data_IF_931210013399
#
_entry.id   IF_931210013399
#
_cell.length_a   1.000
_cell.length_b   1.000
_cell.length_c   1.000
_cell.angle_alpha   90.00
_cell.angle_beta   90.00
_cell.angle_gamma   90.00
#
_symmetry.space_group_name_H-M   'P 1'
#
loop_
_entity.id
_entity.type
_entity.pdbx_description
1 polymer ?
#
# COMPACT_ATOMS: atom_id res chain seq x y z
N UNK A 1 29.60 47.86 -43.92
CA UNK A 1 29.95 46.96 -42.91
C UNK A 1 29.07 46.28 -43.34
N UNK A 2 29.94 45.00 -43.48
CA UNK A 2 29.27 43.61 -44.40
C UNK A 2 29.55 42.57 -42.77
N UNK A 3 27.89 42.09 -42.41
CA UNK A 3 28.20 41.00 -41.13
C UNK A 3 28.30 40.19 -41.80
N UNK A 4 29.51 39.68 -41.05
CA UNK A 4 29.25 37.87 -41.23
C UNK A 4 28.49 36.95 -41.02
N UNK A 5 28.39 35.95 -41.59
CA UNK A 5 27.67 34.72 -41.76
C UNK A 5 28.09 33.46 -40.26
N UNK A 6 27.45 33.44 -39.24
CA UNK A 6 27.89 32.86 -38.32
C UNK A 6 28.30 30.57 -38.87
N UNK A 7 28.95 30.02 -38.70
CA UNK A 7 29.06 28.62 -39.11
C UNK A 7 28.39 27.77 -38.60
N UNK A 8 27.32 26.82 -39.30
CA UNK A 8 26.52 26.32 -39.10
C UNK A 8 26.72 24.77 -38.44
N UNK A 9 26.58 24.25 -37.49
CA UNK A 9 26.67 22.89 -36.46
C UNK A 9 26.96 21.85 -37.85
N UNK A 10 27.20 20.60 -37.74
CA UNK A 10 27.11 19.26 -38.09
C UNK A 10 26.29 18.76 -37.56
N UNK A 11 25.08 18.40 -37.78
CA UNK A 11 23.80 17.12 -37.44
C UNK A 11 24.69 15.97 -37.78
N UNK A 12 24.97 15.88 -36.46
CA UNK A 12 24.76 14.41 -36.15
C UNK A 12 23.85 13.27 -36.61
N UNK A 13 23.85 11.89 -37.32
CA UNK A 13 22.92 11.43 -37.70
C UNK A 13 22.38 10.51 -36.57
N UNK A 14 20.84 11.02 -36.50
CA UNK A 14 20.05 10.07 -35.46
C UNK A 14 19.93 8.79 -36.05
N UNK A 15 20.37 7.97 -35.91
CA UNK A 15 19.91 6.39 -36.53
C UNK A 15 19.05 6.20 -35.50
N UNK A 16 17.77 6.94 -35.76
CA UNK A 16 16.35 6.48 -34.80
C UNK A 16 16.22 5.20 -35.83
N UNK A 17 16.39 3.93 -35.33
CA UNK A 17 15.69 2.63 -36.15
C UNK A 17 14.75 2.53 -35.06
N UNK A 18 13.30 3.05 -35.39
CA UNK A 18 12.27 3.11 -35.29
C UNK A 18 11.74 1.52 -35.31
N UNK A 19 11.69 0.75 -34.54
CA UNK A 19 10.99 -0.80 -35.08
C UNK A 19 9.35 0.00 -35.30
N UNK A 20 9.31 -0.69 -37.19
CA UNK A 20 7.91 -0.41 -36.92
C UNK A 20 7.03 -1.08 -36.54
N UNK A 21 5.93 -0.23 -36.00
CA UNK A 21 4.58 -1.23 -35.40
C UNK A 21 3.77 -2.12 -36.37
N UNK A 22 3.56 -3.18 -35.45
CA UNK A 22 3.05 -4.26 -37.11
C UNK A 22 1.83 -3.80 -37.00
N UNK A 23 1.92 -3.67 -38.61
CA UNK A 23 0.34 -3.30 -39.16
C UNK A 23 -0.74 -4.56 -38.52
N UNK A 24 -0.81 -5.89 -38.26
CA UNK A 24 -1.61 -6.70 -37.98
C UNK A 24 -2.04 -6.95 -36.41
N UNK A 25 -2.24 -8.34 -36.08
CA UNK A 25 -2.19 -8.56 -34.85
C UNK A 25 -1.51 -9.63 -34.56
N UNK A 26 -0.22 -8.67 -33.56
CA UNK A 26 0.96 -9.38 -33.24
C UNK A 26 1.17 -8.79 -31.54
N UNK A 27 2.27 -9.96 -31.16
CA UNK A 27 2.70 -9.08 -29.63
C UNK A 27 3.55 -7.70 -29.90
N UNK A 28 3.15 -6.57 -28.93
CA UNK A 28 3.77 -5.40 -28.94
C UNK A 28 4.92 -5.64 -28.06
N UNK A 29 4.57 -6.25 -26.90
CA UNK A 29 5.96 -6.22 -25.78
C UNK A 29 5.98 -7.36 -24.70
N UNK A 30 6.84 -8.01 -24.31
CA UNK A 30 7.20 -8.94 -23.06
C UNK A 30 7.59 -8.19 -22.43
N UNK A 31 7.08 -8.01 -21.34
CA UNK A 31 7.96 -7.41 -19.79
C UNK A 31 7.63 -7.80 -18.67
N UNK A 32 8.59 -7.79 -17.75
CA UNK A 32 8.45 -7.96 -16.26
C UNK A 32 7.87 -6.56 -15.52
N UNK A 33 7.05 -6.68 -15.01
CA UNK A 33 6.54 -5.37 -14.33
C UNK A 33 5.59 -5.73 -12.62
N UNK A 34 5.90 -4.93 -11.85
CA UNK A 34 4.80 -4.60 -10.54
C UNK A 34 3.33 -4.39 -10.83
N UNK A 35 2.40 -5.53 -10.12
CA UNK A 35 1.25 -5.60 -10.37
C UNK A 35 0.27 -6.15 -9.29
N UNK A 36 0.15 -5.04 -8.19
CA UNK A 36 -0.63 -4.91 -7.01
C UNK A 36 0.36 -5.39 -5.61
N UNK A 37 1.63 -4.60 -6.10
CA UNK A 37 2.54 -4.77 -5.48
C UNK A 37 3.35 -6.42 -5.06
N UNK A 38 3.24 -6.59 -6.34
CA UNK A 38 3.73 -8.32 -6.72
C UNK A 38 4.25 -8.27 -7.72
N UNK A 39 5.32 -9.49 -8.51
CA UNK A 39 6.08 -9.18 -9.73
C UNK A 39 4.64 -9.67 -10.50
N UNK A 40 4.79 -9.26 -11.80
CA UNK A 40 4.14 -10.68 -12.81
C UNK A 40 5.19 -10.03 -14.07
N UNK A 41 4.52 -11.12 -14.79
CA UNK A 41 4.85 -11.50 -16.54
C UNK A 41 3.95 -10.55 -17.45
N UNK A 42 4.46 -9.97 -18.19
CA UNK A 42 3.20 -8.91 -19.08
C UNK A 42 3.32 -9.50 -20.55
N UNK A 43 2.23 -9.98 -21.83
CA UNK A 43 2.55 -10.02 -22.82
C UNK A 43 1.30 -9.11 -23.30
N UNK A 44 1.55 -7.83 -23.96
CA UNK A 44 0.94 -6.90 -24.60
C UNK A 44 1.05 -7.42 -26.03
N UNK A 45 -0.80 -7.24 -26.27
CA UNK A 45 -0.68 -7.46 -28.10
C UNK A 45 -1.40 -6.11 -28.63
N UNK A 46 -1.39 -5.95 -29.78
CA UNK A 46 -1.71 -4.19 -30.82
C UNK A 46 -2.80 -4.71 -30.83
N UNK A 47 -3.93 -5.65 -30.54
CA UNK A 47 -5.07 -5.89 -30.53
C UNK A 47 -5.58 -6.24 -29.31
N UNK A 48 -6.89 -6.10 -28.93
CA UNK A 48 -7.91 -6.92 -27.71
C UNK A 48 -7.83 -8.15 -27.76
N UNK A 49 -7.87 -9.22 -26.89
CA UNK A 49 -7.95 -10.36 -27.14
C UNK A 49 -9.48 -10.97 -27.15
N UNK A 50 -9.69 -11.88 -27.82
CA UNK A 50 -11.27 -12.36 -27.76
C UNK A 50 -11.25 -12.92 -26.40
N UNK A 51 -12.59 -12.63 -25.85
CA UNK A 51 -13.03 -13.10 -24.58
C UNK A 51 -13.17 -14.69 -23.88
N UNK A 52 -13.21 -15.32 -23.31
CA UNK A 52 -13.03 -16.24 -22.77
C UNK A 52 -12.27 -17.61 -23.44
N UNK A 53 -10.97 -17.36 -24.50
CA UNK A 53 -10.36 -18.19 -24.98
C UNK A 53 -9.32 -18.53 -23.75
N UNK A 54 -8.85 -19.63 -23.50
CA UNK A 54 -8.07 -20.51 -22.55
C UNK A 54 -6.65 -19.79 -22.91
N UNK A 55 -5.83 -18.93 -22.67
CA UNK A 55 -4.77 -18.39 -22.53
C UNK A 55 -3.13 -19.54 -22.11
N UNK A 56 -3.55 -20.06 -21.29
CA UNK A 56 -2.66 -20.92 -21.10
C UNK A 56 -2.17 -22.33 -21.78
N UNK A 57 -2.86 -22.38 -22.79
CA UNK A 57 -2.67 -23.20 -23.99
C UNK A 57 -1.77 -22.52 -25.20
N UNK A 58 -1.49 -21.37 -25.28
CA UNK A 58 -0.74 -20.59 -26.32
C UNK A 58 0.46 -20.06 -25.30
N UNK A 59 0.42 -18.93 -24.38
CA UNK A 59 1.46 -18.85 -23.57
C UNK A 59 1.88 -19.76 -22.32
N UNK A 60 3.30 -20.05 -23.06
CA UNK A 60 4.01 -20.85 -21.72
C UNK A 60 4.66 -19.76 -20.87
N UNK A 61 4.93 -20.28 -19.54
CA UNK A 61 5.91 -19.68 -19.07
C UNK A 61 7.25 -20.67 -18.27
N UNK A 62 8.46 -20.40 -18.37
CA UNK A 62 9.52 -21.71 -17.73
C UNK A 62 10.52 -20.50 -17.28
N UNK A 63 10.70 -20.60 -16.22
CA UNK A 63 12.11 -20.26 -15.31
C UNK A 63 13.11 -20.62 -15.76
N UNK A 64 14.51 -20.07 -15.50
CA UNK A 64 15.85 -20.29 -15.88
C UNK A 64 16.36 -21.81 -16.31
N UNK A 65 15.93 -22.41 -15.21
CA UNK A 65 16.08 -24.16 -15.75
C UNK A 65 15.18 -24.55 -16.65
N UNK A 66 14.84 -23.86 -16.88
CA UNK A 66 13.62 -24.38 -18.28
C UNK A 66 12.42 -25.26 -17.58
N UNK A 67 12.15 -25.00 -16.32
CA UNK A 67 11.10 -25.57 -15.74
C UNK A 67 9.53 -25.01 -16.10
N UNK A 68 8.66 -25.40 -16.55
CA UNK A 68 7.32 -24.60 -16.11
C UNK A 68 7.22 -24.19 -14.51
N UNK A 69 6.91 -23.12 -14.96
CA UNK A 69 5.60 -22.18 -13.87
C UNK A 69 4.60 -22.67 -13.80
N UNK A 70 4.18 -22.64 -13.11
CA UNK A 70 2.61 -23.16 -12.47
C UNK A 70 1.99 -21.73 -12.22
N UNK A 71 0.67 -21.48 -12.99
CA UNK A 71 0.30 -20.31 -12.76
C UNK A 71 -0.87 -20.08 -14.02
N UNK A 72 -2.01 -19.24 -14.19
CA UNK A 72 -2.86 -19.14 -14.60
C UNK A 72 -2.52 -17.55 -15.32
N UNK A 73 -2.69 -16.98 -16.97
CA UNK A 73 -2.90 -15.84 -17.55
C UNK A 73 -4.25 -15.29 -17.35
N UNK A 74 -3.86 -13.98 -16.71
CA UNK A 74 -5.29 -12.83 -16.63
C UNK A 74 -4.98 -11.61 -17.79
N UNK A 75 -6.74 -11.58 -18.11
CA UNK A 75 -6.58 -10.39 -19.06
C UNK A 75 -6.67 -8.89 -18.23
N UNK A 76 -5.92 -7.73 -18.86
CA UNK A 76 -6.37 -6.41 -18.53
C UNK A 76 -6.01 -5.49 -19.45
N UNK A 77 -6.33 -3.94 -19.28
CA UNK A 77 -5.85 -3.28 -20.25
C UNK A 77 -7.38 -3.19 -21.34
N UNK A 78 -8.22 -3.20 -21.14
CA UNK A 78 -9.16 -3.87 -22.34
C UNK A 78 -9.14 -4.83 -23.12
N UNK A 79 -8.55 -6.21 -22.27
CA UNK A 79 -8.09 -7.44 -23.14
C UNK A 79 -7.32 -6.85 -23.51
N UNK A 80 -6.27 -6.63 -24.04
CA UNK A 80 -5.01 -5.87 -24.31
C UNK A 80 -4.00 -6.65 -23.82
N UNK A 81 -3.30 -6.73 -22.85
CA UNK A 81 -2.35 -7.43 -21.95
C UNK A 81 -3.27 -8.87 -21.20
N UNK A 82 -2.13 -9.69 -21.58
CA UNK A 82 -2.29 -10.79 -20.68
C UNK A 82 -1.31 -10.74 -19.65
N UNK A 83 -1.71 -11.22 -18.37
CA UNK A 83 -0.46 -11.18 -16.83
C UNK A 83 -0.55 -12.37 -16.61
N UNK A 84 0.54 -12.74 -16.28
CA UNK A 84 0.74 -14.32 -15.50
C UNK A 84 1.67 -13.57 -14.05
N UNK A 85 0.58 -13.45 -13.08
CA UNK A 85 1.14 -12.74 -12.17
C UNK A 85 1.47 -13.79 -10.76
N UNK A 86 2.21 -12.96 -9.68
CA UNK A 86 2.60 -14.05 -8.98
C UNK A 86 3.93 -14.56 -9.30
N UNK A 87 5.22 -14.22 -10.02
CA UNK A 87 6.35 -14.51 -10.60
C UNK A 87 7.18 -14.52 -9.67
N UNK A 88 8.23 -15.27 -8.73
CA UNK A 88 9.58 -14.83 -8.32
C UNK A 88 9.95 -13.41 -8.76
N UNK A 89 10.16 -12.55 -7.94
CA UNK A 89 11.24 -11.63 -8.25
C UNK A 89 12.65 -11.15 -8.57
N UNK A 90 12.92 -10.70 -9.37
CA UNK A 90 14.66 -11.09 -10.06
C UNK A 90 15.08 -12.36 -10.27
N UNK A 91 14.34 -13.06 -11.02
CA UNK A 91 14.47 -14.21 -11.72
C UNK A 91 14.22 -13.94 -13.28
N UNK A 92 14.83 -14.38 -14.04
CA UNK A 92 14.71 -15.00 -15.32
C UNK A 92 14.07 -15.72 -15.70
N UNK A 93 12.75 -15.53 -16.36
CA UNK A 93 11.67 -15.98 -17.14
C UNK A 93 11.98 -16.11 -18.66
N UNK A 94 11.78 -17.19 -19.34
CA UNK A 94 11.09 -17.51 -20.76
C UNK A 94 10.08 -17.55 -20.81
N UNK A 95 9.34 -16.50 -21.51
CA UNK A 95 7.89 -16.93 -22.19
C UNK A 95 7.77 -16.94 -23.60
N UNK A 96 6.87 -18.05 -23.46
CA UNK A 96 7.02 -18.02 -25.03
C UNK A 96 5.28 -18.07 -25.87
N UNK A 97 5.48 -17.38 -26.41
CA UNK A 97 3.72 -17.03 -26.90
C UNK A 97 3.54 -18.06 -28.17
N UNK A 98 3.11 -18.91 -28.44
CA UNK A 98 2.66 -19.85 -29.41
C UNK A 98 1.61 -19.19 -30.55
N UNK A 99 1.60 -18.91 -31.79
CA UNK A 99 0.37 -19.28 -32.81
C UNK A 99 -1.05 -20.02 -32.61
N UNK A 100 -1.96 -18.45 -32.72
CA UNK A 100 -3.27 -19.59 -32.43
C UNK A 100 -3.83 -18.49 -31.41
N UNK A 101 -3.51 -17.63 -30.41
CA UNK A 101 -4.52 -16.73 -29.92
C UNK A 101 -5.09 -15.78 -30.93
N UNK A 102 -6.04 -15.89 -30.44
CA UNK A 102 -7.82 -14.93 -31.38
C UNK A 102 -7.76 -13.44 -30.88
N UNK A 103 -8.03 -12.74 -31.32
CA UNK A 103 -8.00 -11.23 -30.78
C UNK A 103 -9.42 -11.14 -31.08
N UNK A 104 -10.43 -9.95 -30.68
CA UNK A 104 -11.61 -9.85 -29.88
C UNK A 104 -12.34 -9.70 -31.66
N UNK A 105 -11.67 -9.49 -32.65
CA UNK A 105 -12.26 -9.15 -34.35
C UNK A 105 -11.56 -10.02 -35.11
N UNK A 106 -11.72 -11.52 -34.05
CA UNK A 106 -11.13 -12.57 -35.09
C UNK A 106 -10.10 -13.11 -35.57
N UNK A 107 -9.41 -11.65 -35.32
CA UNK A 107 -8.18 -12.16 -36.42
C UNK A 107 -7.00 -12.76 -35.20
N UNK A 108 -5.99 -14.10 -35.77
CA UNK A 108 -5.33 -15.10 -34.94
C UNK A 108 -3.51 -14.91 -35.46
N UNK A 109 -3.52 -15.02 -34.16
CA UNK A 109 -1.34 -14.60 -33.71
C UNK A 109 -1.17 -15.53 -35.12
N UNK A 110 -0.80 -15.16 -35.79
CA UNK A 110 0.64 -16.08 -36.91
C UNK A 110 1.51 -16.58 -36.53
N UNK A 111 2.11 -15.66 -35.78
CA UNK A 111 3.88 -16.24 -35.61
C UNK A 111 3.53 -16.12 -34.09
N UNK A 112 4.50 -17.53 -33.54
CA UNK A 112 5.09 -17.18 -31.89
C UNK A 112 6.23 -16.55 -32.12
N UNK A 113 6.20 -16.22 -30.36
CA UNK A 113 7.35 -15.42 -29.97
C UNK A 113 7.84 -15.98 -28.79
N UNK A 114 9.08 -16.26 -28.41
CA UNK A 114 9.90 -16.56 -27.71
C UNK A 114 10.31 -15.73 -27.01
N UNK A 115 10.73 -15.03 -25.86
CA UNK A 115 11.31 -14.07 -25.19
C UNK A 115 11.76 -14.23 -23.22
N UNK A 116 12.75 -13.88 -23.44
CA UNK A 116 13.91 -13.79 -22.33
C UNK A 116 13.22 -12.43 -21.51
N UNK A 117 12.70 -12.58 -20.04
CA UNK A 117 12.13 -11.67 -19.53
C UNK A 117 12.64 -11.61 -18.04
N UNK A 118 13.12 -10.20 -17.68
CA UNK A 118 13.21 -10.67 -15.89
C UNK A 118 12.15 -9.98 -15.12
N UNK A 119 11.76 -10.34 -14.04
CA UNK A 119 11.20 -9.78 -13.55
C UNK A 119 11.71 -9.06 -12.86
N UNK A 120 10.82 -7.77 -12.37
CA UNK A 120 11.07 -6.46 -11.60
C UNK A 120 11.83 -7.08 -10.54
N UNK A 121 12.36 -6.00 -9.80
CA UNK A 121 12.86 -5.86 -8.30
C UNK A 121 11.99 -5.50 -7.70
N UNK A 122 11.31 -5.54 -6.33
CA UNK A 122 10.35 -4.69 -5.92
C UNK A 122 11.33 -3.83 -4.92
N UNK A 123 11.22 -2.55 -4.59
CA UNK A 123 12.04 -1.87 -3.67
C UNK A 123 11.62 -2.62 -2.52
N UNK A 124 12.47 -2.21 -2.01
CA UNK A 124 12.28 -2.28 -0.30
C UNK A 124 11.54 -1.27 0.53
N UNK A 125 10.01 -1.97 1.38
CA UNK A 125 9.04 -0.98 1.80
C UNK A 125 8.89 -1.42 2.74
N UNK A 126 8.50 -0.78 3.83
CA UNK A 126 7.59 -0.90 5.53
C UNK A 126 6.26 0.08 5.25
N UNK A 127 5.45 -0.14 6.08
CA UNK A 127 4.30 0.79 6.11
C UNK A 127 3.06 0.44 7.33
N UNK A 128 2.48 1.17 7.19
CA UNK A 128 1.04 0.66 8.19
C UNK A 128 0.47 0.39 7.56
N UNK A 129 -0.59 -1.15 7.82
CA UNK A 129 -1.36 -0.87 6.86
C UNK A 129 -2.80 -0.72 7.16
N UNK A 130 -3.07 0.25 8.18
CA UNK A 130 -4.46 1.26 8.46
C UNK A 130 -3.54 2.41 8.81
N UNK A 131 -4.42 3.33 8.29
CA UNK A 131 -4.50 4.90 8.65
C UNK A 131 -4.61 5.25 10.07
N UNK A 132 -5.31 4.21 10.59
CA UNK A 132 -5.75 4.50 11.92
C UNK A 132 -6.50 3.40 12.86
N UNK A 133 -6.63 3.04 13.72
CA UNK A 133 -7.40 1.69 14.52
C UNK A 133 -7.50 2.25 15.79
N UNK A 134 -9.05 1.91 16.48
CA UNK A 134 -8.75 1.54 17.99
C UNK A 134 -9.07 -0.05 18.28
N UNK A 135 -8.19 0.12 19.29
CA UNK A 135 -7.00 -1.43 19.58
C UNK A 135 -7.91 -1.63 21.21
N UNK A 136 -9.01 -2.50 20.87
CA UNK A 136 -9.39 -3.00 22.43
C UNK A 136 -8.54 -3.87 23.18
N UNK A 137 -8.57 -3.63 24.88
CA UNK A 137 -7.60 -3.77 25.25
C UNK A 137 -7.44 -5.88 25.32
N UNK A 138 -8.60 -6.48 24.77
CA UNK A 138 -8.46 -7.69 24.28
C UNK A 138 -8.49 -8.21 22.81
N UNK A 139 -7.45 -8.64 22.78
CA UNK A 139 -7.68 -10.07 21.34
C UNK A 139 -7.30 -9.03 19.76
N UNK A 140 -6.38 -8.22 19.91
CA UNK A 140 -6.12 -7.70 18.70
C UNK A 140 -4.70 -7.94 18.38
N UNK A 141 -4.60 -8.53 17.42
CA UNK A 141 -2.99 -8.91 17.12
C UNK A 141 -1.97 -7.85 16.98
N UNK A 142 -2.16 -6.68 17.46
CA UNK A 142 -1.45 -5.07 17.56
C UNK A 142 -1.55 -4.28 16.23
N UNK A 143 -0.24 -3.97 15.61
CA UNK A 143 -0.73 -2.62 14.60
C UNK A 143 -0.14 -3.78 13.82
N UNK A 144 -1.14 -2.98 12.75
CA UNK A 144 -0.51 -4.29 11.17
C UNK A 144 0.00 -3.43 10.38
N UNK A 145 1.33 -3.63 10.11
CA UNK A 145 2.64 -3.08 8.79
C UNK A 145 2.47 -4.03 7.97
N UNK A 146 2.89 -3.62 6.96
CA UNK A 146 2.75 -4.24 5.14
C UNK A 146 4.26 -3.82 4.91
N UNK A 147 5.22 -4.93 4.54
CA UNK A 147 6.78 -5.08 4.38
C UNK A 147 7.05 -5.68 3.10
N UNK A 148 7.98 -5.58 2.30
CA UNK A 148 8.16 -6.13 1.61
C UNK A 148 10.15 -5.82 1.40
N UNK A 149 10.74 -7.16 1.36
CA UNK A 149 12.50 -6.86 1.23
C UNK A 149 13.34 -6.04 2.18
N UNK A 150 12.38 -5.75 3.28
CA UNK A 150 12.75 -5.61 4.78
C UNK A 150 12.79 -6.45 5.89
N UNK A 151 13.97 -6.80 6.83
CA UNK A 151 14.05 -7.55 7.66
C UNK A 151 13.64 -6.81 8.96
N UNK A 152 14.19 -5.73 9.37
CA UNK A 152 13.57 -4.86 10.29
C UNK A 152 13.18 -3.33 10.02
N UNK A 153 12.31 -2.70 11.00
CA UNK A 153 12.20 -1.64 10.88
C UNK A 153 12.09 -0.96 12.38
N UNK A 154 12.63 0.79 12.08
CA UNK A 154 12.39 1.28 13.99
C UNK A 154 11.01 1.66 13.88
N UNK A 155 10.33 1.89 15.14
CA UNK A 155 9.31 2.22 15.27
C UNK A 155 9.34 2.42 16.77
N UNK A 156 9.01 4.51 16.65
CA UNK A 156 8.74 5.25 17.66
C UNK A 156 7.20 5.59 18.13
N UNK A 157 6.86 5.58 19.37
CA UNK A 157 5.55 5.15 19.71
C UNK A 157 5.52 6.50 20.50
N UNK A 158 4.04 7.40 20.51
CA UNK A 158 4.39 8.50 20.90
C UNK A 158 2.74 8.95 21.72
N UNK A 159 2.86 9.31 23.00
CA UNK A 159 1.68 9.31 23.78
C UNK A 159 1.03 11.10 23.75
N UNK A 160 -0.18 11.42 23.04
CA UNK A 160 -0.82 12.49 22.86
C UNK A 160 -1.30 13.38 23.97
N UNK A 161 -0.82 14.16 24.61
CA UNK A 161 -1.10 14.76 25.58
C UNK A 161 -2.59 15.20 25.48
N UNK A 162 -3.36 14.83 26.58
CA UNK A 162 -4.69 15.19 26.94
C UNK A 162 -5.46 16.54 26.58
N UNK A 163 -4.28 17.21 26.74
CA UNK A 163 -4.93 18.53 26.20
C UNK A 163 -4.67 19.20 24.82
N UNK A 164 -3.98 18.64 24.58
CA UNK A 164 -3.75 18.63 23.35
C UNK A 164 -4.60 17.60 22.12
N UNK A 165 -5.05 16.93 22.66
CA UNK A 165 -6.05 16.22 22.06
C UNK A 165 -7.23 16.23 20.46
N UNK A 166 -7.63 17.59 21.47
CA UNK A 166 -8.56 18.14 20.16
C UNK A 166 -8.22 18.62 19.02
N UNK A 167 -6.92 19.08 19.26
CA UNK A 167 -5.42 19.71 17.97
C UNK A 167 -5.22 18.42 17.40
N UNK A 168 -5.35 17.16 18.18
CA UNK A 168 -4.49 15.85 17.24
C UNK A 168 -5.07 15.69 16.52
N UNK A 169 -6.69 15.39 17.22
CA UNK A 169 -7.86 14.81 16.11
C UNK A 169 -8.32 15.96 15.09
N UNK A 170 -7.90 17.42 15.07
CA UNK A 170 -8.30 17.86 14.06
C UNK A 170 -7.28 18.50 12.95
N UNK A 171 -5.72 18.23 13.82
CA UNK A 171 -4.64 17.77 12.50
C UNK A 171 -4.35 16.75 11.90
N UNK A 172 -4.59 15.36 12.52
CA UNK A 172 -4.15 14.27 12.56
C UNK A 172 -5.28 13.35 11.99
N UNK A 173 -5.86 14.35 10.66
CA UNK A 173 -6.96 13.44 9.65
C UNK A 173 -7.28 12.11 9.72
N UNK A 174 -5.61 11.59 9.72
CA UNK A 174 -5.14 10.25 9.25
C UNK A 174 -4.09 9.93 9.36
N UNK A 175 -3.79 8.47 8.89
CA UNK A 175 -2.08 8.18 8.84
C UNK A 175 -2.19 8.11 7.61
N UNK A 176 -0.61 7.84 7.45
CA UNK A 176 0.20 8.21 5.67
C UNK A 176 1.67 8.61 5.96
N UNK A 177 2.53 9.24 5.04
CA UNK A 177 3.18 9.73 4.80
C UNK A 177 3.59 11.08 5.09
N UNK A 178 4.48 11.56 6.17
CA UNK A 178 4.92 12.56 6.75
C UNK A 178 5.90 12.82 6.58
N UNK A 179 6.11 14.18 6.32
CA UNK A 179 7.95 14.92 6.42
C UNK A 179 8.35 15.29 7.76
N UNK A 180 9.52 15.62 7.95
CA UNK A 180 10.37 16.04 9.09
C UNK A 180 8.90 17.20 10.18
N UNK A 181 9.04 18.48 8.56
CA UNK A 181 8.54 19.30 9.68
C UNK A 181 6.86 18.75 9.93
N UNK A 182 6.38 17.95 9.31
CA UNK A 182 4.96 17.77 10.30
C UNK A 182 5.41 16.71 11.84
N UNK A 183 6.05 15.80 11.54
CA UNK A 183 6.46 15.28 13.20
C UNK A 183 7.04 16.36 13.65
N UNK A 184 7.60 17.25 13.95
CA UNK A 184 8.15 18.38 14.49
C UNK A 184 7.20 18.79 14.98
N UNK A 185 5.83 19.36 14.43
CA UNK A 185 4.33 19.38 14.95
C UNK A 185 4.07 18.60 15.51
N UNK A 186 4.29 17.40 15.59
CA UNK A 186 3.35 16.21 16.68
C UNK A 186 3.91 16.00 17.51
N UNK A 187 5.50 16.36 17.28
CA UNK A 187 6.00 15.70 18.67
C UNK A 187 6.23 17.07 20.01
N UNK A 188 5.32 18.61 19.30
CA UNK A 188 4.67 19.59 20.37
C UNK A 188 3.70 19.10 20.93
N UNK A 189 2.95 18.10 20.19
CA UNK A 189 1.61 17.32 21.05
C UNK A 189 1.57 16.25 21.85
N UNK A 190 3.02 15.53 21.66
CA UNK A 190 2.99 14.36 22.27
C UNK A 190 3.96 14.35 22.83
N UNK A 191 3.82 13.19 23.89
CA UNK A 191 5.43 12.47 24.33
C UNK A 191 5.85 11.36 23.88
N UNK A 192 6.81 11.03 23.60
CA UNK A 192 7.84 10.04 22.84
C UNK A 192 7.74 8.76 24.23
N UNK A 193 7.34 7.84 24.17
CA UNK A 193 7.11 7.07 25.14
C UNK A 193 7.54 5.30 24.65
N UNK A 194 7.95 5.39 23.54
CA UNK A 194 9.00 3.77 23.36
C UNK A 194 9.74 3.88 22.40
N UNK A 195 10.52 3.00 21.79
CA UNK A 195 11.17 3.19 20.26
C UNK A 195 11.68 1.62 20.73
N UNK A 196 11.70 0.63 19.66
CA UNK A 196 12.12 0.01 19.16
C UNK A 196 12.44 -0.54 17.90
N UNK A 197 13.81 -1.27 17.70
CA UNK A 197 13.33 -1.75 16.23
C UNK A 197 13.12 -3.47 16.67
N UNK A 198 11.61 -3.58 15.39
CA UNK A 198 11.31 -4.68 15.47
C UNK A 198 11.28 -5.64 13.87
N UNK A 199 11.85 -6.54 14.39
CA UNK A 199 11.98 -7.61 12.93
C UNK A 199 10.88 -8.42 12.60
N UNK A 200 10.79 -8.47 11.37
CA UNK A 200 9.50 -8.33 10.28
C UNK A 200 10.03 -9.98 9.55
N UNK A 201 10.92 -10.36 9.48
CA UNK A 201 11.20 -11.78 8.62
C UNK A 201 10.44 -12.15 7.15
N UNK A 202 10.58 -10.63 6.29
CA UNK A 202 9.75 -10.77 4.99
C UNK A 202 10.61 -11.58 4.29
N UNK A 203 9.41 -12.83 3.64
CA UNK A 203 10.48 -13.54 1.97
C UNK A 203 10.84 -12.27 1.23
N UNK A 204 11.50 -12.81 0.58
CA UNK A 204 12.51 -11.79 -0.69
C UNK A 204 11.30 -11.80 -1.73
N UNK A 205 10.95 -10.86 -2.15
CA UNK A 205 10.31 -9.91 -3.07
C UNK A 205 8.61 -10.41 -2.65
N UNK A 206 8.20 -10.98 -1.49
CA UNK A 206 6.64 -11.25 -0.61
C UNK A 206 6.26 -10.13 -0.05
N UNK A 207 5.41 -9.39 -0.50
CA UNK A 207 4.54 -8.11 0.43
C UNK A 207 3.99 -9.10 1.50
N UNK A 208 4.87 -8.81 2.93
CA UNK A 208 4.20 -9.41 4.22
C UNK A 208 3.41 -8.32 4.82
N UNK A 209 2.02 -9.24 5.65
CA UNK A 209 1.58 -8.30 6.28
C UNK A 209 1.65 -8.98 7.94
N UNK A 210 2.00 -8.05 9.01
CA UNK A 210 2.90 -8.48 10.22
C UNK A 210 2.27 -7.37 11.03
N UNK A 211 2.27 -8.19 12.33
CA UNK A 211 1.77 -7.58 13.73
C UNK A 211 2.48 -7.06 14.87
N UNK A 212 2.43 -5.55 14.96
CA UNK A 212 3.56 -5.13 16.04
C UNK A 212 2.88 -5.58 17.18
N UNK A 213 3.82 -6.07 18.16
CA UNK A 213 3.09 -6.76 19.62
C UNK A 213 3.01 -5.68 20.18
N UNK A 214 2.12 -4.47 20.49
CA UNK A 214 1.92 -3.30 20.65
C UNK A 214 1.20 -3.55 22.24
N UNK A 215 0.36 -4.62 22.48
CA UNK A 215 -0.09 -4.92 23.78
C UNK A 215 0.70 -5.76 25.00
N UNK A 216 2.04 -5.77 24.37
CA UNK A 216 3.25 -6.73 24.97
C UNK A 216 4.22 -5.41 25.43
N UNK A 217 3.77 -4.15 25.56
CA UNK A 217 4.90 -2.80 26.00
C UNK A 217 4.00 -2.14 26.85
N UNK A 218 4.82 -2.34 27.95
CA UNK A 218 4.04 -1.73 29.12
C UNK A 218 4.49 -0.57 28.88
N UNK A 219 4.88 0.62 28.81
CA UNK A 219 5.06 1.58 27.79
C UNK A 219 3.93 2.54 27.19
N UNK A 220 2.76 1.50 27.00
CA UNK A 220 2.13 1.74 25.89
C UNK A 220 0.61 1.14 26.34
N UNK A 221 0.41 0.95 28.04
CA UNK A 221 -0.55 0.20 28.90
C UNK A 221 -1.48 1.53 28.83
N UNK A 222 -0.96 2.38 29.45
CA UNK A 222 -2.16 3.40 30.00
C UNK A 222 -3.16 3.49 28.91
N UNK A 223 -4.28 3.94 29.66
CA UNK A 223 -5.21 4.30 28.32
C UNK A 223 -4.92 5.53 27.63
N UNK A 224 -5.01 5.89 26.39
CA UNK A 224 -5.25 7.23 25.64
C UNK A 224 -5.05 6.66 24.29
N UNK A 225 -4.78 8.19 23.64
CA UNK A 225 -4.46 8.28 21.97
C UNK A 225 -3.00 7.89 21.89
N UNK A 226 -2.40 7.42 20.83
CA UNK A 226 -0.42 7.07 20.45
C UNK A 226 -1.10 7.10 18.87
N UNK A 227 0.34 7.97 18.49
CA UNK A 227 0.38 7.78 17.23
C UNK A 227 1.98 6.71 17.21
N UNK A 228 2.50 6.04 16.15
CA UNK A 228 3.66 5.66 15.29
C UNK A 228 4.02 6.23 13.98
N UNK A 229 5.30 6.22 14.80
CA UNK A 229 6.38 6.57 13.59
C UNK A 229 7.05 5.50 13.07
N UNK A 230 7.14 5.17 11.69
CA UNK A 230 7.89 3.77 11.42
C UNK A 230 8.68 4.51 10.46
N UNK A 231 10.06 3.89 10.61
CA UNK A 231 11.59 4.39 9.63
C UNK A 231 11.65 3.37 9.03
N UNK A 232 12.25 3.15 7.70
CA UNK A 232 13.05 1.74 7.38
C UNK A 232 14.60 1.95 8.03
N UNK A 233 14.75 0.90 7.93
CA UNK A 233 16.33 1.02 8.42
C UNK A 233 17.30 0.82 7.27
N UNK A 234 18.38 1.21 7.13
CA UNK A 234 19.50 1.82 6.02
C UNK A 234 18.44 3.11 4.94
N UNK A 235 17.45 3.30 5.21
CA UNK A 235 17.20 4.61 3.82
C UNK A 235 16.68 5.88 4.62
N UNK A 236 17.19 6.52 3.78
CA UNK A 236 17.27 7.97 4.54
C UNK A 236 16.44 8.76 3.59
N UNK A 237 15.16 8.09 3.12
CA UNK A 237 14.48 9.26 2.60
C UNK A 237 13.12 10.02 3.54
N UNK A 238 13.28 11.41 3.43
CA UNK A 238 13.10 12.29 4.40
C UNK A 238 11.03 12.33 4.68
N UNK A 239 10.77 10.90 4.50
CA UNK A 239 9.21 10.25 4.67
C UNK A 239 9.11 8.99 5.49
N UNK A 240 8.67 9.83 6.46
CA UNK A 240 8.02 8.20 7.56
C UNK A 240 6.61 8.07 7.63
N UNK A 241 6.00 6.92 7.61
CA UNK A 241 5.25 6.05 7.53
C UNK A 241 4.63 6.26 9.26
N UNK A 242 3.09 6.78 9.53
CA UNK A 242 2.40 7.26 10.91
C UNK A 242 1.65 6.77 10.68
N UNK A 243 0.81 5.91 11.96
CA UNK A 243 -0.13 5.96 12.12
C UNK A 243 -0.88 5.97 13.54
N UNK A 244 -2.10 6.76 13.92
CA UNK A 244 -2.59 6.48 14.97
C UNK A 244 -3.50 5.26 15.79
N UNK A 245 -3.33 4.81 17.17
CA UNK A 245 -4.44 4.26 17.67
C UNK A 245 -4.73 4.37 19.28
N UNK A 246 -5.80 4.34 19.59
CA UNK A 246 -6.58 4.40 20.37
C UNK A 246 -6.55 3.39 21.46
N UNK A 247 -6.21 3.14 22.89
CA UNK A 247 -6.06 2.65 23.90
C UNK A 247 -7.64 2.83 24.93
N UNK A 248 -8.38 2.71 24.45
CA UNK A 248 -9.67 2.14 25.29
C UNK A 248 -10.44 1.12 25.83
N UNK A 249 -11.06 1.05 27.22
CA UNK A 249 -11.71 0.21 27.44
C UNK A 249 -13.46 0.59 26.93
N UNK A 250 -13.73 1.74 26.56
CA UNK A 250 -15.37 2.01 26.05
C UNK A 250 -14.71 2.26 24.64
N UNK A 251 -16.39 1.94 24.45
CA UNK A 251 -16.83 1.77 22.93
C UNK A 251 -18.05 2.59 22.90
N UNK A 252 -18.00 3.90 21.76
CA UNK A 252 -18.47 4.81 21.36
C UNK A 252 -19.89 4.35 20.33
N UNK A 253 -20.89 4.39 20.68
CA UNK A 253 -21.51 4.59 19.64
C UNK A 253 -23.02 5.32 19.65
N UNK A 254 -23.04 6.23 18.08
CA UNK A 254 -23.67 7.38 18.13
C UNK A 254 -24.71 7.34 16.66
N UNK A 255 -25.73 7.90 17.14
CA UNK A 255 -26.83 8.05 16.26
C UNK A 255 -27.37 9.28 15.90
N UNK A 256 -27.38 9.46 14.86
CA UNK A 256 -28.15 11.40 14.80
C UNK A 256 -29.48 10.63 13.89
N UNK A 257 -30.50 11.80 14.63
CA UNK A 257 -31.99 11.21 13.91
C UNK A 257 -32.51 12.61 14.19
N UNK A 258 -32.91 13.28 13.07
CA UNK A 258 -33.37 14.94 12.78
C UNK A 258 -32.26 15.59 13.68
N UNK A 259 -32.50 16.32 14.98
CA UNK A 259 -32.40 17.72 15.87
C UNK A 259 -31.04 16.80 16.76
N UNK A 260 -30.97 15.37 16.84
CA UNK A 260 -31.19 15.15 18.43
C UNK A 260 -29.75 13.89 17.76
N UNK A 261 -28.72 14.04 18.47
CA UNK A 261 -27.86 13.17 18.35
C UNK A 261 -28.39 11.98 19.78
N UNK A 262 -28.02 10.75 19.35
CA UNK A 262 -28.30 9.56 20.05
C UNK A 262 -26.67 9.52 20.54
N UNK A 263 -26.07 9.07 21.92
CA UNK A 263 -25.05 8.35 21.95
C UNK A 263 -24.81 7.49 22.89
N UNK A 264 -24.48 6.31 23.28
CA UNK A 264 -24.28 5.42 24.25
C UNK A 264 -22.96 4.66 24.00
N UNK A 265 -22.38 4.67 25.50
CA UNK A 265 -21.30 3.93 26.07
C UNK A 265 -21.35 2.51 26.50
N UNK A 266 -20.30 1.85 26.40
CA UNK A 266 -20.14 0.49 26.46
C UNK A 266 -18.90 0.19 26.67
N UNK A 267 -18.39 -1.21 27.80
CA UNK A 267 -17.17 -1.74 27.77
C UNK A 267 -16.85 -2.45 26.37
N UNK A 268 -15.71 -2.29 25.95
CA UNK A 268 -15.24 -2.79 24.97
C UNK A 268 -14.41 -4.36 25.60
N UNK A 269 -14.77 -4.66 26.80
CA UNK A 269 -14.33 -5.93 27.29
C UNK A 269 -15.49 -7.03 26.59
N UNK A 270 -16.66 -6.51 27.33
CA UNK A 270 -18.07 -7.27 27.60
C UNK A 270 -19.09 -6.85 26.93
N UNK A 271 -18.74 -5.63 26.04
CA UNK A 271 -20.67 -4.91 25.98
C UNK A 271 -21.78 -4.24 26.80
N UNK A 272 -21.16 -4.47 27.57
CA UNK A 272 -22.24 -3.74 28.69
C UNK A 272 -22.10 -2.96 28.56
N UNK A 273 -23.32 -1.84 29.58
CA UNK A 273 -23.60 -0.20 29.09
C UNK A 273 -22.63 0.56 30.18
N UNK A 274 -21.75 1.17 30.06
CA UNK A 274 -21.54 2.15 31.18
C UNK A 274 -22.52 3.79 31.21
N UNK A 275 -22.12 3.69 33.06
CA UNK A 275 -22.68 4.58 33.44
C UNK A 275 -21.70 5.71 33.65
N UNK A 276 -22.05 6.77 33.66
CA UNK A 276 -21.28 8.41 34.24
C UNK A 276 -20.34 8.29 33.15
N UNK A 277 -20.25 7.90 31.83
CA UNK A 277 -18.89 8.40 31.14
C UNK A 277 -19.11 9.90 30.70
N UNK A 278 -18.43 10.45 30.63
CA UNK A 278 -18.21 12.26 30.38
C UNK A 278 -18.03 12.22 28.81
N UNK A 279 -19.45 12.01 27.69
CA UNK A 279 -19.29 12.39 26.42
C UNK A 279 -18.97 14.28 25.97
N UNK A 280 -18.08 14.89 25.18
CA UNK A 280 -18.00 16.12 24.90
C UNK A 280 -17.97 15.92 22.88
N UNK A 281 -18.65 16.16 22.70
CA UNK A 281 -18.92 16.98 21.48
C UNK A 281 -18.09 17.83 21.19
N UNK A 282 -17.09 17.99 20.16
CA UNK A 282 -15.82 18.49 19.34
C UNK A 282 -16.44 19.09 18.10
N UNK A 283 -15.89 20.67 18.12
CA UNK A 283 -16.37 21.45 16.30
C UNK A 283 -15.08 21.19 15.53
N UNK A 284 -14.95 21.51 14.63
CA UNK A 284 -13.84 21.16 13.50
C UNK A 284 -12.59 21.85 14.33
N UNK A 285 -12.27 22.97 15.56
CA UNK A 285 -10.92 23.52 15.72
C UNK A 285 -10.83 22.77 17.24
N UNK A 286 -11.71 21.82 17.59
CA UNK A 286 -11.52 20.58 18.72
C UNK A 286 -12.17 21.50 19.81
N UNK A 287 -12.59 22.76 19.83
CA UNK A 287 -13.69 23.62 21.27
C UNK A 287 -15.03 22.72 21.56
N UNK A 288 -15.18 22.04 22.87
CA UNK A 288 -15.94 21.47 23.55
C UNK A 288 -17.63 22.67 23.70
N UNK A 289 -18.13 21.93 22.46
CA UNK A 289 -19.49 22.39 22.09
C UNK A 289 -20.57 21.87 23.08
N UNK A 290 -21.06 20.79 23.28
CA UNK A 290 -21.59 20.40 23.94
C UNK A 290 -21.43 19.05 24.98
N UNK A 291 -21.20 18.81 25.91
CA UNK A 291 -21.08 17.76 27.23
C UNK A 291 -22.31 17.11 28.32
N UNK A 292 -21.98 16.04 28.30
CA UNK A 292 -23.06 15.00 28.94
C UNK A 292 -22.36 13.83 29.12
N UNK A 293 -23.32 13.66 30.34
CA UNK A 293 -22.53 12.18 30.98
C UNK A 293 -23.52 10.91 31.03
N UNK A 294 -23.25 9.81 30.59
CA UNK A 294 -24.09 8.69 30.61
C UNK A 294 -25.11 8.24 31.50
N UNK A 295 -26.45 7.68 30.98
CA UNK A 295 -27.23 7.43 32.23
C UNK A 295 -26.54 5.88 32.82
N UNK A 296 -27.81 5.06 33.53
CA UNK A 296 -27.88 3.87 33.44
C UNK A 296 -27.43 2.57 32.65
N UNK A 297 -28.27 3.32 31.05
CA UNK A 297 -28.61 2.23 29.90
C UNK A 297 -27.00 2.92 29.19
N UNK A 298 -26.32 3.43 29.40
CA UNK A 298 -25.05 3.80 28.64
C UNK A 298 -25.10 4.38 27.83
#
# INVERSE_FOLDING_TARGET
MACGRAPEAPSAPTSDTAIEAPSGFAVAAVNGEASDGRPALTVRFTRPLAQAQDLGQFLKVTDSEGKAVDGAWITDDGERIARFPHVKAQQEFTVEVLPGVVAADGSTLTEGLTRKVQSVDLPPAAGFASQGSILPSIGTDGLPIVSVNINEVDVEFFKVRAESLPRFLSEFQGGGRRGYWDLDQLKRIADSVYLNRFVINASANERKVSHLPVHQIAELEAPGVYFAVLKQSGQFDSQFQTTYFVRSDIGIHSRVHGDKLWVATRSLADGEALSGVEVSILDANGAVVVKGVSDGDG
#
